data_IF_060788956659
#
_entry.id   IF_060788956659
#
_cell.length_a   1.000
_cell.length_b   1.000
_cell.length_c   1.000
_cell.angle_alpha   90.00
_cell.angle_beta   90.00
_cell.angle_gamma   90.00
#
_symmetry.space_group_name_H-M   'P 1'
#
loop_
_entity.id
_entity.type
_entity.pdbx_description
1 polymer ?
#
# COMPACT_ATOMS: atom_id res chain seq x y z
N UNK A 1 -14.79 3.94 -4.03
CA UNK A 1 -15.45 4.14 -5.17
C UNK A 1 -16.95 2.67 -4.80
N UNK A 2 -16.79 1.95 -4.32
CA UNK A 2 -17.26 0.53 -4.52
C UNK A 2 -19.06 0.52 -3.27
N UNK A 3 -17.84 1.33 -1.59
CA UNK A 3 -19.04 1.45 -1.28
C UNK A 3 -19.80 2.68 -1.31
N UNK A 4 -19.35 4.00 -1.65
CA UNK A 4 -19.96 5.14 -2.36
C UNK A 4 -21.21 4.81 -3.42
N UNK A 5 -20.80 4.02 -3.94
CA UNK A 5 -21.72 3.56 -5.33
C UNK A 5 -22.81 2.44 -4.88
N UNK A 6 -22.53 1.77 -3.84
CA UNK A 6 -23.60 0.62 -3.46
C UNK A 6 -24.45 1.93 -2.91
N UNK A 7 -24.13 2.94 -1.69
CA UNK A 7 -25.13 3.39 -1.31
C UNK A 7 -25.88 4.82 -2.31
N UNK A 8 -25.18 5.13 -3.30
CA UNK A 8 -26.02 5.77 -3.88
C UNK A 8 -26.30 5.16 -5.16
N UNK A 9 -27.10 3.82 -5.24
CA UNK A 9 -27.06 3.17 -5.60
C UNK A 9 -26.99 3.09 -7.59
N UNK A 10 -25.61 3.27 -7.69
CA UNK A 10 -24.75 3.21 -8.89
C UNK A 10 -25.04 2.07 -9.39
N UNK A 11 -24.44 1.46 -10.97
CA UNK A 11 -24.22 0.20 -11.23
C UNK A 11 -23.20 -0.22 -10.38
N UNK A 12 -22.80 -1.65 -9.85
CA UNK A 12 -21.81 -1.92 -9.17
C UNK A 12 -21.14 -2.98 -10.58
N UNK A 13 -20.25 -2.16 -10.96
CA UNK A 13 -18.82 -3.16 -11.59
C UNK A 13 -17.52 -2.50 -11.17
N UNK A 14 -17.28 -2.58 -10.39
CA UNK A 14 -15.75 -2.98 -9.39
C UNK A 14 -15.09 -4.56 -10.07
N UNK A 15 -14.88 -5.01 -11.53
CA UNK A 15 -14.32 -6.27 -11.85
C UNK A 15 -13.09 -6.50 -10.36
N UNK A 16 -12.87 -7.61 -10.57
CA UNK A 16 -11.67 -8.13 -9.77
C UNK A 16 -10.65 -7.68 -10.22
N UNK A 17 -10.80 -8.00 -11.93
CA UNK A 17 -9.66 -7.64 -12.42
C UNK A 17 -8.88 -6.12 -12.71
N UNK A 18 -9.66 -5.51 -12.03
CA UNK A 18 -8.90 -3.93 -11.69
C UNK A 18 -8.18 -3.77 -10.81
N UNK A 19 -8.08 -4.48 -9.85
CA UNK A 19 -7.00 -4.65 -8.87
C UNK A 19 -5.43 -5.04 -9.13
N UNK A 20 -6.08 -6.34 -10.02
CA UNK A 20 -5.00 -7.08 -11.00
C UNK A 20 -4.24 -5.89 -11.77
N UNK A 21 -4.51 -5.35 -13.05
CA UNK A 21 -4.33 -4.86 -13.65
C UNK A 21 -3.37 -3.45 -12.99
N UNK A 22 -3.88 -2.89 -11.77
CA UNK A 22 -3.07 -1.57 -11.06
C UNK A 22 -1.72 -2.63 -10.19
N UNK A 23 -1.81 -3.80 -9.80
CA UNK A 23 -1.10 -4.41 -8.95
C UNK A 23 0.30 -4.01 -10.50
N UNK A 24 -0.25 -4.81 -11.64
CA UNK A 24 0.91 -5.21 -12.74
C UNK A 24 1.17 -3.79 -13.58
N UNK A 25 0.57 -3.16 -13.12
CA UNK A 25 1.29 -1.80 -14.12
C UNK A 25 1.33 -0.51 -13.42
N UNK A 26 0.87 -0.47 -12.31
CA UNK A 26 1.63 0.94 -11.00
C UNK A 26 2.41 0.71 -10.14
N UNK A 27 2.54 -1.29 -9.69
CA UNK A 27 3.67 -1.57 -8.88
C UNK A 27 4.93 -2.08 -9.25
N UNK A 28 6.58 -1.92 -8.51
CA UNK A 28 7.34 -2.67 -9.12
C UNK A 28 6.79 -4.30 -9.16
N UNK A 29 7.49 -4.94 -10.08
CA UNK A 29 7.24 -6.55 -10.66
C UNK A 29 8.76 -7.15 -9.73
N UNK A 30 8.74 -8.28 -9.43
CA UNK A 30 9.42 -8.98 -8.90
C UNK A 30 10.21 -9.59 -10.16
N UNK A 31 11.48 -9.29 -10.14
CA UNK A 31 12.41 -10.01 -11.05
C UNK A 31 12.40 -11.70 -11.48
N UNK A 32 11.99 -12.27 -12.11
CA UNK A 32 11.34 -13.89 -12.31
C UNK A 32 12.11 -14.17 -13.71
N UNK A 33 12.92 -15.38 -14.15
CA UNK A 33 13.15 -15.88 -15.09
C UNK A 33 11.84 -15.89 -16.27
N UNK A 34 10.56 -15.73 -16.05
CA UNK A 34 9.56 -15.87 -16.76
C UNK A 34 9.33 -14.14 -17.41
N UNK A 35 9.72 -12.96 -16.71
CA UNK A 35 9.88 -11.91 -17.00
C UNK A 35 11.00 -11.07 -17.64
N UNK A 36 11.55 -11.72 -17.93
CA UNK A 36 13.41 -11.43 -18.34
C UNK A 36 13.84 -10.60 -17.45
N UNK A 37 14.11 -10.99 -15.57
CA UNK A 37 14.28 -10.40 -14.87
C UNK A 37 14.02 -8.86 -14.54
N UNK A 38 12.98 -8.64 -15.38
CA UNK A 38 12.33 -7.10 -15.01
C UNK A 38 11.91 -6.47 -13.96
N UNK A 39 11.58 -5.44 -13.36
CA UNK A 39 11.40 -4.61 -12.03
C UNK A 39 10.34 -3.55 -12.11
N UNK A 40 9.71 -3.53 -13.32
CA UNK A 40 8.55 -3.04 -14.07
C UNK A 40 7.99 -3.45 -14.72
N UNK A 41 6.47 -3.78 -15.04
CA UNK A 41 5.81 -3.52 -16.09
C UNK A 41 5.21 -2.54 -17.03
N UNK A 42 5.41 -2.50 -18.63
CA UNK A 42 5.75 -1.40 -18.95
C UNK A 42 4.04 -1.96 -20.02
N UNK A 43 3.20 -0.97 -20.60
CA UNK A 43 2.12 -1.39 -21.77
C UNK A 43 2.64 -2.23 -22.84
N UNK A 44 3.66 -2.23 -23.22
CA UNK A 44 3.90 -3.05 -23.95
C UNK A 44 4.18 -4.51 -24.16
N UNK A 45 4.87 -5.34 -22.41
CA UNK A 45 5.08 -6.36 -22.05
C UNK A 45 3.67 -6.78 -22.04
N UNK A 46 2.43 -5.83 -21.86
CA UNK A 46 0.74 -6.73 -22.06
C UNK A 46 -0.38 -6.32 -22.72
N UNK A 47 -0.06 -5.78 -23.71
CA UNK A 47 -0.65 -5.12 -24.57
C UNK A 47 -2.26 -4.95 -24.60
N UNK A 48 -3.24 -6.24 -24.08
CA UNK A 48 -4.14 -6.62 -24.27
C UNK A 48 -4.33 -6.15 -22.57
N UNK A 49 -3.55 -6.66 -21.34
CA UNK A 49 -4.07 -6.31 -20.47
C UNK A 49 -4.05 -4.63 -20.44
N UNK A 50 -2.93 -4.10 -21.32
CA UNK A 50 -2.92 -2.38 -21.20
C UNK A 50 -4.11 -1.83 -21.41
N UNK A 51 -4.93 -2.36 -22.66
CA UNK A 51 -6.27 -2.26 -23.15
C UNK A 51 -7.55 -2.11 -22.27
N UNK A 52 -7.49 -3.36 -21.28
CA UNK A 52 -8.46 -3.51 -20.41
C UNK A 52 -7.98 -2.26 -19.26
N UNK A 53 -7.00 -2.24 -19.04
CA UNK A 53 -6.66 -1.16 -18.01
C UNK A 53 -7.15 -0.18 -18.12
N UNK A 54 -7.03 0.52 -19.59
CA UNK A 54 -7.45 1.93 -20.09
C UNK A 54 -9.09 2.07 -19.94
N UNK A 55 -9.73 0.94 -20.24
CA UNK A 55 -11.22 0.82 -20.42
C UNK A 55 -11.65 0.72 -18.61
N UNK A 56 -10.88 0.20 -18.32
CA UNK A 56 -11.25 0.32 -16.53
C UNK A 56 -11.16 1.94 -15.95
N UNK A 57 -10.23 2.19 -16.68
CA UNK A 57 -9.83 3.71 -15.64
C UNK A 57 -10.71 4.90 -16.27
N UNK A 58 -10.98 4.64 -17.64
CA UNK A 58 -12.27 5.58 -17.91
C UNK A 58 -13.48 5.34 -17.41
N UNK A 59 -13.92 3.91 -17.50
CA UNK A 59 -14.88 3.85 -16.17
C UNK A 59 -14.97 4.09 -14.99
N UNK A 60 -13.64 4.18 -14.28
CA UNK A 60 -13.65 4.80 -12.95
C UNK A 60 -14.07 6.48 -12.92
N UNK A 61 -13.48 7.06 -14.13
CA UNK A 61 -13.85 8.40 -14.34
C UNK A 61 -15.26 8.84 -14.48
N UNK A 62 -16.03 7.96 -15.17
CA UNK A 62 -17.07 8.03 -15.74
C UNK A 62 -18.37 7.66 -14.09
N UNK A 63 -17.39 6.81 -13.41
CA UNK A 63 -18.34 6.84 -12.23
C UNK A 63 -17.95 7.91 -11.33
N UNK A 64 -16.69 8.40 -10.92
CA UNK A 64 -16.65 9.45 -10.49
C UNK A 64 -17.43 10.62 -11.10
N UNK A 65 -17.84 10.61 -12.01
CA UNK A 65 -18.76 11.92 -12.80
C UNK A 65 -20.00 11.95 -12.14
N UNK A 66 -20.50 10.64 -12.26
CA UNK A 66 -21.92 10.18 -12.03
C UNK A 66 -22.19 10.65 -10.42
N UNK A 67 -21.05 10.28 -9.51
CA UNK A 67 -21.20 10.22 -8.52
C UNK A 67 -20.87 11.96 -7.73
N UNK A 68 -20.70 12.80 -8.16
CA UNK A 68 -20.59 14.09 -8.74
C UNK A 68 -21.93 14.99 -8.56
N UNK A 69 -22.61 14.27 -10.22
CA UNK A 69 -23.70 14.42 -10.33
C UNK A 69 -24.73 14.32 -9.10
N UNK A 70 -24.90 13.57 -8.42
CA UNK A 70 -25.06 12.60 -7.35
C UNK A 70 -25.27 13.57 -6.17
N UNK A 71 -24.22 13.95 -5.90
CA UNK A 71 -23.95 14.89 -5.07
C UNK A 71 -23.82 16.03 -5.07
N UNK A 72 -24.42 16.49 -6.35
CA UNK A 72 -24.35 17.97 -6.81
C UNK A 72 -25.53 19.38 -5.88
N UNK A 73 -26.22 18.30 -5.33
CA UNK A 73 -27.68 18.56 -4.32
C UNK A 73 -26.82 18.97 -3.01
N UNK A 74 -25.72 18.77 -2.90
CA UNK A 74 -25.01 18.70 -1.63
C UNK A 74 -23.65 19.19 -1.08
N UNK A 75 -23.80 20.72 -1.37
CA UNK A 75 -22.66 21.87 -1.94
C UNK A 75 -21.65 21.28 -0.44
N UNK A 76 -20.31 20.72 -1.01
CA UNK A 76 -19.27 20.79 0.17
C UNK A 76 -19.07 22.36 0.43
N UNK A 77 -19.45 22.31 1.97
CA UNK A 77 -18.76 23.64 2.52
C UNK A 77 -17.69 24.58 2.59
N UNK A 78 -17.27 25.64 1.85
CA UNK A 78 -16.13 26.15 1.77
C UNK A 78 -14.59 26.10 2.58
N UNK A 79 -15.33 26.09 3.91
CA UNK A 79 -14.52 25.84 4.64
C UNK A 79 -13.59 24.09 4.61
N UNK A 80 -14.59 23.58 4.38
CA UNK A 80 -13.57 21.94 4.20
C UNK A 80 -13.31 22.12 2.59
N UNK A 81 -13.27 22.94 1.95
CA UNK A 81 -12.52 23.31 0.82
C UNK A 81 -10.79 23.89 1.18
N UNK A 82 -11.11 24.71 1.98
CA UNK A 82 -9.44 25.17 2.88
C UNK A 82 -8.98 24.58 3.53
N UNK A 83 -9.54 23.42 3.75
CA UNK A 83 -8.96 22.17 5.12
C UNK A 83 -8.25 21.35 3.96
N UNK A 84 -9.16 20.91 2.76
CA UNK A 84 -8.55 20.25 1.70
C UNK A 84 -6.94 20.33 1.18
N UNK A 85 -7.21 21.90 0.88
CA UNK A 85 -5.98 22.54 0.50
C UNK A 85 -5.11 22.66 1.15
N UNK A 86 -4.97 22.97 2.35
CA UNK A 86 -4.42 23.05 3.65
C UNK A 86 -3.46 21.06 3.78
N UNK A 87 -4.26 20.37 3.22
CA UNK A 87 -3.57 19.11 3.55
C UNK A 87 -3.25 18.87 2.66
N UNK A 88 -3.69 19.50 1.44
CA UNK A 88 -2.32 18.58 0.41
C UNK A 88 -0.87 20.13 0.36
N UNK A 89 -1.20 20.88 0.82
CA UNK A 89 0.04 21.87 0.70
C UNK A 89 1.14 20.90 2.33
N UNK A 90 0.62 20.56 3.10
CA UNK A 90 1.31 19.71 4.03
C UNK A 90 1.54 18.46 3.23
N UNK A 91 0.91 17.90 2.71
CA UNK A 91 1.56 16.40 2.13
C UNK A 91 2.33 16.85 1.25
N UNK A 92 2.58 17.76 0.50
CA UNK A 92 3.53 17.77 -1.00
C UNK A 92 4.66 18.24 -0.27
N UNK A 93 4.76 19.07 1.57
CA UNK A 93 5.84 20.01 1.81
C UNK A 93 6.42 18.22 2.56
N UNK A 94 5.55 17.99 2.80
CA UNK A 94 6.51 16.80 4.24
C UNK A 94 6.84 17.17 5.23
N UNK A 95 7.53 16.12 5.90
CA UNK A 95 8.38 15.99 6.77
C UNK A 95 10.04 15.76 6.51
N UNK A 96 10.41 16.43 7.33
CA UNK A 96 12.35 16.29 7.21
C UNK A 96 12.64 15.32 7.92
N UNK A 97 13.41 14.54 8.04
CA UNK A 97 14.06 13.45 8.73
C UNK A 97 15.22 13.64 8.99
N UNK A 98 15.96 13.75 10.54
CA UNK A 98 17.48 13.60 10.44
C UNK A 98 17.97 12.22 10.48
N UNK A 99 17.99 11.89 8.86
CA UNK A 99 18.49 10.59 8.45
C UNK A 99 19.62 9.71 9.37
N UNK A 100 20.50 10.93 9.77
CA UNK A 100 22.07 9.96 10.92
C UNK A 100 21.42 9.53 11.89
N UNK A 101 20.03 10.23 12.38
CA UNK A 101 19.45 9.72 13.92
C UNK A 101 18.82 8.42 13.23
N UNK A 102 17.98 8.52 11.92
CA UNK A 102 17.28 7.05 11.74
C UNK A 102 18.50 6.00 11.66
N UNK A 103 19.42 6.26 10.81
CA UNK A 103 20.19 5.28 10.77
C UNK A 103 20.90 4.53 11.94
N UNK A 104 21.44 5.58 12.38
CA UNK A 104 21.72 5.33 13.90
C UNK A 104 21.06 4.62 14.89
N UNK A 105 19.68 4.93 14.78
CA UNK A 105 18.26 4.33 15.26
C UNK A 105 18.65 2.39 15.19
N UNK A 106 18.17 2.43 14.00
CA UNK A 106 18.28 1.23 12.89
C UNK A 106 19.52 0.28 13.63
N UNK A 107 20.98 1.09 13.08
CA UNK A 107 21.99 0.38 13.68
C UNK A 107 22.15 -0.38 15.20
N UNK A 108 21.59 0.82 15.88
CA UNK A 108 21.47 0.03 17.66
C UNK A 108 20.44 -1.05 17.63
N UNK A 109 19.29 -0.91 17.08
CA UNK A 109 17.98 -2.20 16.76
C UNK A 109 18.71 -3.15 16.72
N UNK A 110 19.01 -3.14 15.41
CA UNK A 110 20.06 -4.38 14.85
C UNK A 110 21.55 -4.82 16.11
N UNK A 111 21.94 -4.01 16.80
CA UNK A 111 22.71 -4.57 17.73
C UNK A 111 22.20 -5.44 18.85
N UNK A 112 21.29 -4.72 19.21
CA UNK A 112 20.57 -4.60 20.60
C UNK A 112 19.47 -6.01 20.49
N UNK A 113 19.20 -6.06 19.33
CA UNK A 113 18.40 -7.38 18.55
C UNK A 113 19.14 -8.95 18.83
N UNK A 114 19.96 -8.33 17.96
CA UNK A 114 21.93 -9.42 17.90
C UNK A 114 21.99 -10.16 19.18
N UNK A 115 22.33 -8.69 19.79
CA UNK A 115 22.84 -9.24 21.23
C UNK A 115 21.68 -9.77 22.55
N UNK A 116 20.25 -9.37 22.18
CA UNK A 116 19.68 -9.94 23.17
C UNK A 116 19.03 -11.61 22.57
N UNK A 117 19.31 -11.50 21.52
CA UNK A 117 18.37 -12.94 21.07
C UNK A 117 19.60 -13.89 21.35
N UNK A 118 21.03 -13.61 21.35
CA UNK A 118 22.15 -14.78 21.41
C UNK A 118 22.08 -14.75 22.63
N UNK A 119 21.94 -13.94 23.55
CA UNK A 119 21.52 -14.17 25.16
C UNK A 119 20.74 -14.93 25.58
N UNK A 120 19.38 -14.47 25.25
CA UNK A 120 18.37 -15.28 25.00
C UNK A 120 18.74 -17.31 24.73
N UNK A 121 19.28 -17.06 23.62
CA UNK A 121 19.67 -18.68 23.15
C UNK A 121 20.62 -19.57 24.16
N UNK A 122 21.63 -18.59 24.60
CA UNK A 122 22.80 -19.16 25.58
C UNK A 122 21.53 -19.30 27.01
N UNK A 123 20.62 -18.99 27.35
CA UNK A 123 20.07 -19.08 28.48
C UNK A 123 19.09 -19.84 28.75
N UNK A 124 18.18 -20.48 27.30
CA UNK A 124 17.14 -21.08 26.97
C UNK A 124 17.78 -22.19 26.76
N UNK A 125 18.95 -22.13 25.66
CA UNK A 125 19.60 -23.77 25.04
C UNK A 125 18.19 -23.81 23.78
N UNK A 126 17.47 -22.85 23.90
CA UNK A 126 16.40 -23.24 22.08
C UNK A 126 16.96 -22.20 21.11
N UNK A 127 17.07 -23.16 19.85
CA UNK A 127 16.80 -22.82 18.62
C UNK A 127 16.49 -21.59 18.18
N UNK A 128 15.30 -21.33 18.43
CA UNK A 128 14.53 -19.88 18.37
C UNK A 128 13.81 -19.93 19.29
N UNK A 129 14.05 -18.60 20.20
CA UNK A 129 13.90 -18.31 21.27
C UNK A 129 12.55 -17.14 20.89
N UNK A 130 12.46 -16.84 19.66
CA UNK A 130 11.43 -16.21 18.91
C UNK A 130 10.06 -16.99 19.25
N UNK A 131 10.22 -18.25 18.84
CA UNK A 131 9.29 -19.08 18.86
C UNK A 131 8.33 -19.42 20.16
N UNK A 132 6.98 -18.71 20.05
CA UNK A 132 6.20 -18.49 21.29
C UNK A 132 5.73 -20.37 21.93
N UNK A 133 5.93 -21.26 20.92
CA UNK A 133 5.92 -22.73 20.90
C UNK A 133 6.82 -23.23 21.91
N UNK A 134 8.47 -23.53 21.34
CA UNK A 134 9.49 -23.16 22.32
C UNK A 134 9.73 -22.62 23.22
N UNK A 135 9.12 -21.22 23.92
CA UNK A 135 9.38 -21.08 25.03
C UNK A 135 7.98 -21.48 25.78
N UNK A 136 7.11 -21.54 25.49
CA UNK A 136 6.44 -22.21 26.36
C UNK A 136 6.65 -23.88 26.93
N UNK A 137 7.60 -24.65 25.50
CA UNK A 137 7.84 -26.01 26.51
C UNK A 137 9.14 -25.67 27.64
N UNK A 138 10.24 -24.63 27.56
CA UNK A 138 10.86 -24.14 28.05
C UNK A 138 10.55 -23.76 29.59
N UNK A 139 9.47 -23.31 29.60
CA UNK A 139 8.75 -22.68 31.11
C UNK A 139 8.39 -24.17 31.79
N UNK A 140 8.03 -24.79 31.54
CA UNK A 140 6.93 -25.58 32.05
C UNK A 140 7.77 -27.03 32.83
#
# INVERSE_FOLDING_TARGET
>A
LEGVGAVLGLEKQKLTESKELIKYFCQPCAPTKANGQRTRNYPYHAPEKWSAFKKYNARDVETEMSIQVRLAKFPVPDRTWEEYHLDQEINDRGVALDMTLVQAAIAIDGRSRSELTTAMKKLTELDNPNSVQQMKQWLA
#
